data_IF_976842599233
#
_entry.id   IF_976842599233
#
_cell.length_a   1.000
_cell.length_b   1.000
_cell.length_c   1.000
_cell.angle_alpha   90.00
_cell.angle_beta   90.00
_cell.angle_gamma   90.00
#
_symmetry.space_group_name_H-M   'P 1'
#
loop_
_entity.id
_entity.type
_entity.pdbx_description
1 polymer ?
#
# COMPACT_ATOMS: atom_id res chain seq x y z
N UNK A 1 11.13 -6.69 -8.49
CA UNK A 1 12.31 -6.97 -7.73
C UNK A 1 11.94 -7.02 -6.36
N UNK A 2 12.51 -8.37 -5.70
CA UNK A 2 11.86 -8.61 -4.30
C UNK A 2 11.81 -7.30 -3.39
N UNK A 3 11.27 -7.21 -2.99
CA UNK A 3 11.22 -5.89 -1.35
C UNK A 3 12.15 -6.19 -0.23
N UNK A 4 12.93 -7.49 -0.45
CA UNK A 4 13.67 -7.99 0.59
C UNK A 4 14.52 -7.16 1.42
N UNK A 5 14.73 -5.70 0.75
CA UNK A 5 15.44 -4.87 1.68
C UNK A 5 15.62 -3.61 1.52
N UNK A 6 14.10 -3.09 1.04
CA UNK A 6 13.86 -1.75 1.80
C UNK A 6 13.17 -1.17 2.78
N UNK A 7 14.52 -0.65 3.56
CA UNK A 7 14.26 0.08 4.89
C UNK A 7 13.82 1.56 4.96
N UNK A 8 12.64 1.77 5.58
CA UNK A 8 12.03 2.90 5.38
C UNK A 8 12.69 4.05 6.17
N UNK A 9 13.33 5.64 5.44
CA UNK A 9 14.37 6.13 6.01
C UNK A 9 13.49 6.95 7.04
N UNK A 10 13.24 6.65 7.94
CA UNK A 10 12.39 7.31 9.06
C UNK A 10 12.92 8.66 9.60
N UNK A 11 13.67 9.52 9.14
CA UNK A 11 14.22 10.91 9.43
C UNK A 11 13.32 11.85 8.22
N UNK A 12 12.31 11.19 7.30
CA UNK A 12 11.53 11.99 6.41
C UNK A 12 10.36 11.89 6.36
N UNK A 13 9.72 11.05 7.92
CA UNK A 13 8.42 11.00 8.09
C UNK A 13 7.98 11.81 9.22
N UNK A 14 6.80 12.46 8.72
CA UNK A 14 6.28 14.07 9.79
C UNK A 14 5.38 13.40 10.03
N UNK A 15 4.35 13.85 11.13
CA UNK A 15 2.90 13.09 11.69
C UNK A 15 2.56 14.25 11.57
N UNK A 16 1.45 14.54 10.60
CA UNK A 16 0.53 15.59 10.80
C UNK A 16 -0.88 15.19 11.60
N UNK A 17 -1.58 16.41 11.73
CA UNK A 17 -3.17 15.98 11.80
C UNK A 17 -4.10 15.99 10.87
N UNK A 18 -4.71 14.99 10.86
CA UNK A 18 -5.81 14.72 9.91
C UNK A 18 -6.43 15.48 9.33
N UNK A 19 -7.02 16.44 9.94
CA UNK A 19 -7.39 17.85 9.38
C UNK A 19 -6.53 19.25 9.23
N UNK A 20 -4.95 18.71 9.02
CA UNK A 20 -4.39 19.80 8.49
C UNK A 20 -4.50 19.78 6.95
N UNK A 21 -4.10 21.19 6.13
CA UNK A 21 -3.65 20.93 5.08
C UNK A 21 -2.38 20.44 4.62
N UNK A 22 -2.14 18.97 4.26
CA UNK A 22 -1.38 17.82 3.92
C UNK A 22 -0.55 18.78 2.28
N UNK A 23 1.16 18.53 2.40
CA UNK A 23 1.93 18.81 1.54
C UNK A 23 1.95 17.91 0.48
N UNK A 24 0.73 16.65 0.52
CA UNK A 24 1.08 15.38 -0.24
C UNK A 24 0.37 15.70 -1.79
N UNK A 25 -0.47 16.39 -1.67
CA UNK A 25 -1.18 16.61 -3.23
C UNK A 25 0.00 17.44 -4.00
N UNK A 26 0.89 18.83 -3.65
CA UNK A 26 1.86 19.35 -3.94
C UNK A 26 3.14 18.54 -4.48
N UNK A 27 2.97 17.57 -3.59
CA UNK A 27 4.24 16.57 -3.94
C UNK A 27 4.11 15.72 -4.74
N UNK A 28 3.00 14.91 -5.52
CA UNK A 28 2.74 14.49 -6.09
C UNK A 28 2.70 15.24 -7.56
N UNK A 29 1.78 15.93 -7.24
CA UNK A 29 2.10 17.56 -8.69
C UNK A 29 3.15 17.14 -9.23
N UNK A 30 4.24 17.55 -8.22
CA UNK A 30 5.72 17.99 -8.72
C UNK A 30 6.75 16.79 -9.11
N UNK A 31 5.99 15.96 -8.88
CA UNK A 31 6.84 14.48 -9.22
C UNK A 31 6.68 14.25 -10.48
N UNK A 32 7.89 13.60 -10.71
CA UNK A 32 7.58 13.21 -12.38
C UNK A 32 6.98 12.09 -12.68
N UNK A 33 6.23 11.54 -13.79
CA UNK A 33 5.80 10.20 -14.12
C UNK A 33 6.24 9.10 -13.50
N UNK A 34 7.53 8.91 -14.09
CA UNK A 34 8.58 7.80 -13.60
C UNK A 34 8.02 7.52 -12.06
N UNK A 35 8.57 8.90 -11.45
CA UNK A 35 7.98 8.44 -10.10
C UNK A 35 6.79 8.22 -9.18
N UNK A 36 5.94 8.54 -10.38
CA UNK A 36 4.41 8.31 -10.14
C UNK A 36 4.05 6.73 -9.96
N UNK A 37 4.55 6.17 -11.50
CA UNK A 37 5.13 4.75 -11.89
C UNK A 37 5.50 4.00 -10.79
N UNK A 38 6.51 4.15 -10.26
CA UNK A 38 7.05 3.67 -8.88
C UNK A 38 6.63 3.62 -8.16
N UNK A 39 5.94 4.64 -7.45
CA UNK A 39 5.67 4.73 -6.22
C UNK A 39 4.01 3.24 -6.04
N UNK A 40 3.19 3.71 -7.44
CA UNK A 40 2.39 2.77 -7.87
C UNK A 40 2.66 1.87 -8.08
N UNK A 41 3.63 1.07 -8.63
CA UNK A 41 4.15 -0.69 -8.38
C UNK A 41 4.47 -0.92 -7.06
N UNK A 42 5.06 0.13 -6.33
CA UNK A 42 5.27 0.16 -5.06
C UNK A 42 4.31 -0.41 -3.89
N UNK A 43 2.97 0.63 -4.21
CA UNK A 43 1.84 0.14 -3.89
C UNK A 43 0.94 -1.08 -4.07
N UNK A 44 1.09 -1.53 -4.86
CA UNK A 44 0.69 -2.72 -6.10
C UNK A 44 1.03 -3.57 -5.46
N UNK A 45 2.78 -3.96 -5.12
CA UNK A 45 3.35 -4.91 -4.20
C UNK A 45 3.10 -5.13 -2.93
N UNK A 46 2.86 -3.94 -1.85
CA UNK A 46 2.17 -4.00 -0.82
C UNK A 46 1.02 -4.77 -0.57
N UNK A 47 -0.10 -4.19 -1.09
CA UNK A 47 -1.16 -4.68 -0.89
C UNK A 47 -1.43 -6.03 -1.69
N UNK A 48 -0.64 -6.29 -2.79
CA UNK A 48 -1.27 -7.67 -2.80
C UNK A 48 -0.27 -8.72 -3.16
N UNK A 49 1.18 -8.08 -2.88
CA UNK A 49 2.12 -9.06 -2.98
C UNK A 49 2.48 -9.16 -4.36
N UNK A 50 3.86 -9.03 -4.55
CA UNK A 50 4.40 -9.82 -6.18
C UNK A 50 4.07 -10.45 -6.35
N UNK A 51 3.60 -11.35 -6.29
CA UNK A 51 2.78 -13.29 -6.62
C UNK A 51 1.87 -13.49 -6.45
N UNK A 52 0.83 -12.13 -6.27
CA UNK A 52 -0.20 -12.46 -5.87
C UNK A 52 -1.53 -12.77 -6.45
N UNK A 53 -1.20 -12.73 -8.37
CA UNK A 53 -2.04 -13.85 -9.36
C UNK A 53 -1.44 -15.21 -9.05
N UNK A 54 -0.63 -15.65 -8.71
CA UNK A 54 -0.49 -16.84 -8.60
C UNK A 54 -0.67 -17.34 -6.84
N UNK A 55 -1.00 -16.73 -6.44
CA UNK A 55 -1.74 -17.28 -5.07
C UNK A 55 -3.22 -17.43 -5.24
N UNK A 56 -3.45 -18.38 -5.72
CA UNK A 56 -5.12 -18.90 -6.00
C UNK A 56 -6.17 -18.34 -4.96
N UNK A 57 -6.95 -17.40 -5.42
CA UNK A 57 -7.59 -17.25 -4.90
C UNK A 57 -8.64 -18.42 -4.17
N UNK A 58 -8.78 -17.98 -2.61
CA UNK A 58 -9.33 -18.95 -1.57
C UNK A 58 -10.67 -19.14 -2.35
N UNK A 59 -11.19 -20.44 -2.53
CA UNK A 59 -12.49 -20.16 -3.31
C UNK A 59 -13.85 -21.04 -2.16
N UNK A 60 -13.15 -21.23 -0.80
CA UNK A 60 -14.35 -21.14 -0.07
C UNK A 60 -14.76 -20.40 0.84
N UNK A 61 -16.01 -19.77 0.42
CA UNK A 61 -16.96 -19.07 0.93
C UNK A 61 -17.72 -20.09 2.11
N UNK A 62 -17.18 -20.09 2.84
CA UNK A 62 -18.14 -20.79 4.33
C UNK A 62 -18.95 -19.70 4.88
N UNK A 63 -19.86 -20.91 5.44
CA UNK A 63 -21.35 -20.37 6.19
C UNK A 63 -20.86 -20.09 7.44
N UNK A 64 -20.85 -19.31 8.09
CA UNK A 64 -20.53 -19.45 9.54
C UNK A 64 -22.04 -18.90 9.97
N UNK A 65 -22.07 -19.99 11.04
CA UNK A 65 -23.50 -19.81 12.00
C UNK A 65 -23.15 -18.71 13.18
N UNK A 66 -24.03 -17.95 13.33
CA UNK A 66 -24.57 -16.78 14.26
C UNK A 66 -24.30 -17.43 15.94
N UNK A 67 -23.15 -17.35 16.38
CA UNK A 67 -23.46 -17.82 18.11
C UNK A 67 -24.27 -17.01 18.70
N UNK A 68 -25.57 -16.97 18.96
CA UNK A 68 -26.34 -16.69 20.21
C UNK A 68 -26.05 -16.89 21.43
N UNK A 69 -25.48 -15.97 22.33
CA UNK A 69 -25.32 -16.46 23.67
C UNK A 69 -26.44 -16.46 24.52
#
# INVERSE_FOLDING_TARGET
MPMDNNRLNKSIVTVCSLTDNSDERDYWFNATPQQRLIALETMRQINYGYDATTARLQRFFEIAELKTS
#
